data_IF_257851654305
#
_entry.id   IF_257851654305
#
_cell.length_a   1.000
_cell.length_b   1.000
_cell.length_c   1.000
_cell.angle_alpha   90.00
_cell.angle_beta   90.00
_cell.angle_gamma   90.00
#
_symmetry.space_group_name_H-M   'P 1'
#
loop_
_entity.id
_entity.type
_entity.pdbx_description
1 polymer ?
#
# COMPACT_ATOMS: atom_id res chain seq x y z
N UNK A 1 18.44 9.26 -16.03
CA UNK A 1 18.10 8.17 -16.84
C UNK A 1 16.52 7.20 -16.85
N UNK A 2 16.43 6.70 -18.03
CA UNK A 2 15.30 5.44 -17.90
C UNK A 2 15.42 4.61 -16.76
N UNK A 3 14.28 4.62 -15.77
CA UNK A 3 14.16 3.87 -14.27
C UNK A 3 14.10 2.15 -14.84
N UNK A 4 15.16 1.52 -14.56
CA UNK A 4 14.81 0.00 -14.71
C UNK A 4 14.35 -0.80 -13.36
N UNK A 5 13.61 -1.79 -13.82
CA UNK A 5 12.50 -2.66 -13.40
C UNK A 5 13.29 -3.42 -13.07
N UNK A 6 13.68 -4.60 -12.11
CA UNK A 6 13.73 -5.80 -12.45
C UNK A 6 12.04 -6.47 -12.05
N UNK A 7 11.76 -7.98 -12.55
CA UNK A 7 10.71 -8.31 -12.04
C UNK A 7 10.87 -9.85 -11.98
N UNK A 8 9.48 -10.43 -11.12
CA UNK A 8 9.23 -12.13 -11.14
C UNK A 8 8.08 -12.23 -12.11
N UNK A 9 8.08 -13.63 -12.23
CA UNK A 9 7.12 -14.17 -13.21
C UNK A 9 6.74 -15.76 -12.14
N UNK A 10 4.95 -15.78 -11.32
CA UNK A 10 4.72 -16.95 -11.48
C UNK A 10 3.48 -17.31 -11.74
N UNK A 11 3.62 -18.46 -12.50
CA UNK A 11 1.75 -19.51 -12.91
C UNK A 11 1.69 -20.05 -11.28
N UNK A 12 0.80 -19.53 -10.76
CA UNK A 12 0.10 -20.53 -9.81
C UNK A 12 -0.97 -21.80 -10.46
N UNK A 13 -1.06 -23.06 -9.32
CA UNK A 13 -2.14 -23.76 -9.81
C UNK A 13 -3.38 -23.51 -10.13
N UNK A 14 -3.77 -22.64 -9.47
CA UNK A 14 -5.16 -22.54 -9.79
C UNK A 14 -5.35 -21.84 -11.22
N UNK A 15 -4.27 -21.13 -12.03
CA UNK A 15 -4.01 -20.60 -13.48
C UNK A 15 -3.95 -19.18 -13.40
N UNK A 16 -3.70 -18.27 -11.99
CA UNK A 16 -3.12 -17.21 -12.15
C UNK A 16 -1.90 -16.73 -11.89
N UNK A 17 -1.80 -15.65 -13.12
CA UNK A 17 -0.27 -15.30 -13.83
C UNK A 17 -0.07 -13.95 -12.81
N UNK A 18 1.54 -14.16 -12.21
CA UNK A 18 1.56 -12.97 -11.33
C UNK A 18 2.69 -12.56 -12.17
N UNK A 19 2.93 -11.16 -12.54
CA UNK A 19 4.06 -10.06 -12.58
C UNK A 19 4.23 -9.44 -11.48
N UNK A 20 5.78 -9.74 -10.64
CA UNK A 20 6.21 -9.03 -9.75
C UNK A 20 7.13 -8.01 -10.29
N UNK A 21 6.91 -6.71 -9.73
CA UNK A 21 8.05 -5.05 -10.69
C UNK A 21 8.51 -5.27 -9.58
N UNK A 22 9.67 -4.56 -9.29
CA UNK A 22 10.71 -3.45 -8.20
C UNK A 22 12.12 -2.78 -9.24
N UNK A 23 11.77 -1.65 -8.65
CA UNK A 23 13.27 -1.16 -8.99
C UNK A 23 14.88 -1.45 -8.54
N UNK A 24 15.64 -1.08 -9.43
CA UNK A 24 16.84 -1.93 -8.89
C UNK A 24 17.54 -1.36 -7.99
N UNK A 25 17.85 -0.24 -7.72
CA UNK A 25 18.41 0.81 -6.82
C UNK A 25 17.11 1.86 -5.89
N UNK A 26 17.43 1.97 -4.56
CA UNK A 26 16.72 2.74 -4.20
C UNK A 26 16.91 4.50 -4.09
N UNK A 27 16.31 5.00 -4.71
CA UNK A 27 15.88 6.12 -4.59
C UNK A 27 15.98 6.84 -6.04
N UNK A 28 15.74 5.73 -7.23
CA UNK A 28 15.43 6.06 -8.70
C UNK A 28 13.92 7.18 -8.77
N UNK A 29 13.06 6.04 -8.34
CA UNK A 29 12.00 6.50 -8.38
C UNK A 29 11.39 7.98 -7.07
N UNK A 30 12.01 7.46 -6.34
CA UNK A 30 11.68 8.46 -5.10
C UNK A 30 12.41 9.62 -5.05
N UNK A 31 13.45 9.92 -6.42
CA UNK A 31 14.49 11.06 -6.33
C UNK A 31 13.36 11.94 -7.79
N UNK A 32 12.77 11.17 -8.32
CA UNK A 32 11.61 11.66 -9.46
C UNK A 32 10.35 12.07 -8.63
N UNK A 33 10.07 11.54 -8.13
CA UNK A 33 8.80 11.64 -7.12
C UNK A 33 8.98 13.61 -6.18
N UNK A 34 10.22 13.42 -5.57
CA UNK A 34 10.95 14.41 -4.57
C UNK A 34 11.34 16.08 -5.76
N UNK A 35 11.52 15.19 -7.50
CA UNK A 35 11.94 16.60 -7.93
C UNK A 35 10.55 17.55 -8.47
N UNK A 36 9.31 16.68 -8.39
CA UNK A 36 8.12 17.06 -8.84
C UNK A 36 7.51 17.65 -7.53
N UNK A 37 7.80 17.69 -6.33
CA UNK A 37 6.86 17.61 -5.17
C UNK A 37 7.74 18.75 -4.27
N UNK A 38 7.90 19.98 -4.56
CA UNK A 38 8.54 20.80 -3.97
C UNK A 38 8.91 20.42 -2.20
N UNK A 39 7.17 20.61 -1.40
CA UNK A 39 7.46 19.82 0.16
C UNK A 39 7.98 18.77 0.34
N UNK A 40 8.41 17.70 -0.61
CA UNK A 40 9.41 17.07 0.07
C UNK A 40 11.07 16.98 -0.61
N UNK A 41 11.75 18.24 -0.84
CA UNK A 41 12.49 18.70 -0.70
C UNK A 41 12.99 19.22 0.64
N UNK A 42 12.61 19.96 0.62
CA UNK A 42 12.27 20.86 2.24
C UNK A 42 13.49 20.50 3.44
N UNK A 43 13.22 19.11 3.84
CA UNK A 43 14.07 18.53 4.33
C UNK A 43 14.51 16.89 3.94
N UNK A 44 15.67 16.70 4.84
CA UNK A 44 16.67 15.30 4.38
C UNK A 44 15.81 14.59 5.00
N UNK A 45 15.22 13.49 4.22
CA UNK A 45 14.69 12.17 4.30
C UNK A 45 16.27 11.49 5.32
N UNK A 46 15.63 10.69 6.69
CA UNK A 46 16.75 9.49 6.85
C UNK A 46 15.99 8.33 5.87
N UNK A 47 16.16 7.76 4.83
CA UNK A 47 15.88 6.60 4.67
C UNK A 47 17.38 5.77 4.80
N UNK A 48 16.85 4.53 5.75
CA UNK A 48 17.92 3.61 5.19
C UNK A 48 19.67 4.01 6.17
N UNK A 49 19.36 4.00 7.19
CA UNK A 49 20.83 3.57 7.99
C UNK A 49 21.51 2.38 7.47
N UNK A 50 22.17 2.01 6.49
CA UNK A 50 22.86 0.98 6.46
C UNK A 50 23.66 0.43 8.31
N UNK A 51 23.66 -0.55 8.42
CA UNK A 51 24.30 -0.57 9.60
C UNK A 51 25.85 0.05 9.73
N UNK A 52 26.71 1.05 10.47
CA UNK A 52 27.98 1.01 10.33
C UNK A 52 28.92 -0.46 10.85
N UNK A 53 29.61 -0.45 9.90
CA UNK A 53 30.59 -1.07 10.10
C UNK A 53 31.80 -0.96 11.28
N UNK A 54 31.77 -1.36 12.35
CA UNK A 54 32.72 -2.13 13.23
C UNK A 54 33.20 -0.86 14.14
N UNK A 55 32.68 -1.37 15.49
CA UNK A 55 33.91 -1.46 16.64
C UNK A 55 33.57 -2.23 17.90
N UNK A 56 34.57 -2.98 18.61
CA UNK A 56 34.29 -3.37 19.99
C UNK A 56 33.65 -1.96 21.05
N UNK A 57 33.16 -2.48 22.42
CA UNK A 57 33.72 -1.91 23.55
C UNK A 57 32.09 -0.81 24.19
N UNK A 58 31.53 -1.86 25.16
CA UNK A 58 30.97 -1.55 26.49
C UNK A 58 30.01 -0.80 26.45
N UNK A 59 29.67 -1.24 27.71
CA UNK A 59 27.75 -1.48 27.98
C UNK A 59 27.29 0.01 28.53
N UNK A 60 25.95 -0.03 27.55
CA UNK A 60 24.65 0.35 28.19
C UNK A 60 23.64 0.14 27.58
N UNK A 61 23.01 -0.05 27.86
CA UNK A 61 21.34 -1.13 27.73
C UNK A 61 21.09 -0.70 26.56
N UNK A 62 20.76 -1.32 25.22
CA UNK A 62 19.71 -1.41 24.39
C UNK A 62 18.44 -0.49 23.88
N UNK A 63 18.76 0.79 23.69
CA UNK A 63 17.34 1.19 23.29
C UNK A 63 17.07 0.62 21.98
N UNK A 64 15.47 0.39 22.58
CA UNK A 64 14.65 -0.58 21.36
C UNK A 64 14.36 0.53 20.80
N UNK A 65 14.69 1.48 20.13
CA UNK A 65 15.20 1.91 18.77
C UNK A 65 15.55 1.40 17.55
N UNK A 66 15.04 -0.27 17.53
CA UNK A 66 15.21 -0.68 16.58
C UNK A 66 13.70 -0.33 15.22
N UNK A 67 14.22 1.18 14.42
CA UNK A 67 13.23 1.26 13.51
C UNK A 67 13.41 0.56 12.47
N UNK A 68 12.25 0.09 12.22
CA UNK A 68 11.24 -1.14 11.90
C UNK A 68 10.99 -0.68 10.72
N UNK A 69 12.35 -0.43 9.75
CA UNK A 69 11.74 0.14 8.74
C UNK A 69 11.72 -0.84 7.89
N UNK A 70 10.25 -0.79 7.06
CA UNK A 70 9.84 -2.11 5.96
C UNK A 70 10.61 -2.28 5.35
N UNK A 71 11.09 -3.93 5.61
CA UNK A 71 12.22 -4.50 4.53
C UNK A 71 11.58 -3.97 3.21
N UNK A 72 12.47 -3.68 2.05
CA UNK A 72 11.50 -3.70 0.95
C UNK A 72 11.51 -5.17 0.63
N UNK A 73 12.39 -6.06 0.86
CA UNK A 73 12.35 -7.73 0.82
C UNK A 73 10.92 -8.04 1.49
N UNK A 74 10.24 -7.39 2.27
CA UNK A 74 9.38 -8.08 3.29
C UNK A 74 7.89 -7.46 2.16
N UNK A 75 8.03 -6.39 1.28
CA UNK A 75 7.27 -5.83 0.58
C UNK A 75 6.84 -6.71 -0.24
N UNK A 76 8.08 -7.16 -0.97
CA UNK A 76 7.97 -7.88 -2.17
C UNK A 76 7.49 -9.40 -1.67
N UNK A 77 7.74 -9.98 -0.74
CA UNK A 77 7.32 -11.39 -0.25
C UNK A 77 5.47 -10.88 -0.08
N UNK A 78 4.96 -10.18 0.39
CA UNK A 78 3.38 -9.67 1.03
C UNK A 78 2.98 -9.36 -0.70
N UNK A 79 3.45 -8.45 -1.23
CA UNK A 79 2.16 -8.39 -2.93
C UNK A 79 2.83 -9.81 -3.66
N UNK A 80 4.07 -10.78 -3.50
CA UNK A 80 3.76 -11.81 -4.01
C UNK A 80 2.64 -13.13 -3.64
N UNK A 81 2.81 -13.24 -2.38
CA UNK A 81 1.73 -13.71 -1.22
C UNK A 81 0.35 -13.77 -1.20
N UNK A 82 -0.01 -12.16 -1.64
CA UNK A 82 -1.40 -12.05 -1.49
C UNK A 82 -2.33 -11.69 -2.97
N UNK A 83 -2.45 -12.38 -3.24
CA UNK A 83 -3.51 -12.48 -4.67
C UNK A 83 -4.45 -12.80 -4.80
N UNK A 84 -5.27 -12.61 -5.72
CA UNK A 84 -6.63 -12.26 -5.96
C UNK A 84 -6.69 -12.81 -7.36
N UNK A 85 -8.28 -13.41 -7.26
CA UNK A 85 -8.41 -13.74 -9.12
C UNK A 85 -8.79 -12.45 -9.76
N UNK A 86 -8.29 -12.61 -11.10
CA UNK A 86 -8.86 -11.95 -12.67
C UNK A 86 -7.99 -10.65 -12.26
N UNK A 87 -7.48 -10.02 -12.91
CA UNK A 87 -6.98 -8.95 -13.95
C UNK A 87 -6.67 -7.64 -13.06
N UNK A 88 -5.71 -7.11 -12.19
CA UNK A 88 -5.18 -6.18 -11.65
C UNK A 88 -3.84 -5.90 -11.16
N UNK A 89 -3.83 -4.43 -10.98
CA UNK A 89 -2.50 -3.87 -10.24
C UNK A 89 -2.56 -4.31 -9.08
N UNK A 90 -1.96 -4.30 -7.87
CA UNK A 90 -1.41 -4.88 -6.46
C UNK A 90 -0.17 -3.96 -5.98
N UNK A 91 -0.52 -2.59 -5.54
CA UNK A 91 1.03 -2.03 -5.46
C UNK A 91 0.55 -1.55 -3.73
N UNK A 92 1.82 -1.32 -3.14
CA UNK A 92 2.14 -0.93 -1.92
C UNK A 92 2.21 0.62 -2.06
N UNK A 93 1.34 1.14 -1.00
CA UNK A 93 1.71 2.71 -0.28
C UNK A 93 2.69 2.32 0.94
N UNK A 94 3.88 3.49 0.94
CA UNK A 94 4.44 3.56 2.19
C UNK A 94 4.39 4.57 2.40
N UNK A 95 4.95 5.13 3.93
CA UNK A 95 4.72 6.43 4.59
C UNK A 95 6.02 6.76 4.26
N UNK A 96 6.59 8.03 4.16
CA UNK A 96 7.33 8.51 4.20
C UNK A 96 7.24 10.02 4.81
N UNK A 97 7.96 10.29 6.19
CA UNK A 97 7.78 11.22 7.06
C UNK A 97 8.66 12.50 6.68
N UNK A 98 8.37 13.59 6.96
CA UNK A 98 9.30 15.26 6.66
C UNK A 98 9.48 15.51 8.13
N UNK A 99 10.42 16.42 8.29
CA UNK A 99 11.34 16.62 9.05
C UNK A 99 10.17 17.73 10.05
N UNK A 100 8.97 18.27 8.84
CA UNK A 100 8.10 18.86 9.57
C UNK A 100 6.77 18.09 10.46
N UNK A 101 6.63 16.80 11.03
CA UNK A 101 5.98 15.60 11.45
C UNK A 101 5.04 15.63 9.92
N UNK A 102 4.52 15.94 9.08
CA UNK A 102 3.97 15.72 8.00
C UNK A 102 4.63 13.67 7.33
N UNK A 103 3.07 13.62 7.42
CA UNK A 103 3.13 12.19 6.93
C UNK A 103 2.56 11.88 5.29
N UNK A 104 3.35 11.60 4.42
CA UNK A 104 2.80 11.23 3.03
C UNK A 104 2.81 9.80 2.51
N UNK A 105 2.14 9.37 1.54
CA UNK A 105 2.31 8.23 1.32
C UNK A 105 2.86 8.19 -0.64
N UNK A 106 3.92 7.28 -0.64
CA UNK A 106 3.67 6.77 -2.21
C UNK A 106 3.88 6.02 -2.41
N UNK A 107 3.96 5.44 -3.64
CA UNK A 107 4.19 4.36 -4.16
C UNK A 107 5.62 3.88 -4.87
N UNK A 108 6.24 4.99 -5.22
CA UNK A 108 8.26 5.22 -5.36
C UNK A 108 8.60 4.23 -4.31
N UNK A 109 9.77 3.52 -5.34
CA UNK A 109 10.61 2.03 -4.86
C UNK A 109 9.95 1.28 -4.22
N UNK A 110 8.57 1.23 -4.59
CA UNK A 110 7.99 0.19 -3.74
C UNK A 110 7.19 -1.10 -4.86
N UNK A 111 7.70 -2.43 -4.00
CA UNK A 111 6.94 -3.87 -5.38
C UNK A 111 5.70 -2.98 -5.34
N UNK A 112 5.60 -3.63 -6.79
CA UNK A 112 3.86 -3.93 -7.01
C UNK A 112 3.91 -5.10 -7.84
N UNK A 113 2.74 -5.50 -8.21
CA UNK A 113 2.44 -6.96 -9.06
C UNK A 113 1.21 -6.46 -9.71
N UNK A 114 1.53 -6.95 -11.28
CA UNK A 114 -0.06 -7.25 -12.09
C UNK A 114 -0.33 -8.76 -12.01
N UNK A 115 -1.39 -9.26 -11.47
CA UNK A 115 -2.31 -10.49 -11.91
C UNK A 115 -3.22 -10.90 -13.17
N UNK A 116 -3.53 -11.43 -13.42
CA UNK A 116 -4.22 -12.30 -14.11
C UNK A 116 -3.60 -11.70 -15.94
N UNK A 117 -3.64 -10.48 -16.16
CA UNK A 117 -3.19 -10.01 -17.49
C UNK A 117 -2.34 -9.00 -17.58
N UNK A 118 -1.59 -8.57 -18.31
CA UNK A 118 -0.85 -7.71 -18.10
C UNK A 118 -2.04 -6.32 -19.09
N UNK A 119 -2.46 -5.86 -18.05
CA UNK A 119 -3.54 -4.72 -19.13
C UNK A 119 -2.98 -3.05 -19.44
N UNK A 120 -3.08 -2.78 -20.14
CA UNK A 120 -2.09 -1.41 -20.57
C UNK A 120 -3.02 -0.28 -19.82
N UNK A 121 -4.19 -0.29 -19.75
CA UNK A 121 -4.70 0.82 -18.40
C UNK A 121 -4.46 0.69 -16.72
N UNK A 122 -4.02 -0.53 -16.64
CA UNK A 122 -3.72 -0.59 -15.07
C UNK A 122 -2.26 -0.14 -15.28
N UNK A 123 -1.12 -0.72 -16.24
CA UNK A 123 0.09 -0.11 -16.40
C UNK A 123 -0.11 1.63 -16.34
N UNK A 124 -0.52 1.89 -17.31
CA UNK A 124 -0.81 3.69 -17.27
C UNK A 124 -1.14 4.04 -15.64
N UNK A 125 -2.15 3.14 -14.72
CA UNK A 125 -2.59 3.94 -13.94
C UNK A 125 -1.58 3.80 -12.68
N UNK A 126 -1.13 2.62 -12.81
CA UNK A 126 0.68 2.64 -12.13
C UNK A 126 1.91 4.02 -12.23
N UNK A 127 1.74 4.51 -13.29
CA UNK A 127 2.39 5.30 -13.38
C UNK A 127 2.07 6.88 -13.11
N UNK A 128 0.80 6.66 -13.56
CA UNK A 128 -0.09 7.79 -12.64
C UNK A 128 0.23 7.70 -10.88
N UNK A 129 0.19 6.81 -10.42
CA UNK A 129 0.17 6.64 -9.09
C UNK A 129 1.48 6.65 -8.51
N UNK A 130 2.55 6.37 -9.34
CA UNK A 130 4.04 6.83 -9.44
C UNK A 130 4.07 7.96 -8.90
N UNK A 131 3.99 9.11 -10.01
CA UNK A 131 3.86 10.71 -9.70
C UNK A 131 3.08 11.37 -8.69
N UNK A 132 2.11 10.63 -8.09
CA UNK A 132 1.12 11.02 -6.90
C UNK A 132 1.52 10.62 -5.54
N UNK A 133 1.32 11.62 -4.53
CA UNK A 133 1.51 11.38 -3.18
C UNK A 133 -0.05 11.97 -2.79
N UNK A 134 -0.12 10.79 -1.08
CA UNK A 134 -1.49 10.97 -0.49
C UNK A 134 -0.84 11.99 0.84
N UNK A 135 -1.16 13.24 0.92
CA UNK A 135 -1.28 13.69 2.37
C UNK A 135 -1.58 12.87 3.45
N UNK A 136 -1.39 12.56 5.11
CA UNK A 136 -1.90 11.42 5.68
C UNK A 136 -2.42 12.58 6.87
N UNK A 137 -1.61 13.72 6.96
CA UNK A 137 -2.16 14.66 7.90
C UNK A 137 -2.84 15.75 7.47
N UNK A 138 -2.70 16.54 6.41
CA UNK A 138 -3.44 17.39 6.09
C UNK A 138 -5.03 17.38 5.02
N UNK A 139 -5.53 18.01 5.74
CA UNK A 139 -7.49 17.82 4.76
C UNK A 139 -7.46 19.17 4.01
N UNK A 140 -6.52 19.91 4.10
CA UNK A 140 -6.28 21.35 3.30
C UNK A 140 -6.12 20.92 2.27
N UNK A 141 -6.89 21.09 1.25
CA UNK A 141 -6.50 21.04 0.00
C UNK A 141 -6.11 22.51 -0.78
N UNK A 142 -4.53 22.74 -0.58
CA UNK A 142 -3.94 23.90 -1.16
C UNK A 142 -3.97 23.99 -2.21
N UNK A 143 -4.89 25.24 -3.16
CA UNK A 143 -4.73 25.49 -4.39
C UNK A 143 -3.71 25.30 -5.21
N UNK A 144 -2.48 25.11 -4.25
CA UNK A 144 -1.55 24.84 -5.23
C UNK A 144 -1.07 23.65 -5.80
N UNK A 145 -1.35 23.39 -6.72
CA UNK A 145 -1.66 21.83 -7.90
C UNK A 145 -0.48 21.28 -7.61
N UNK A 146 -0.42 20.22 -6.85
CA UNK A 146 -0.03 18.74 -7.62
C UNK A 146 -0.40 17.77 -6.29
N UNK A 147 -0.31 17.87 -4.84
CA UNK A 147 -0.90 17.42 -3.54
C UNK A 147 -2.21 17.17 -3.66
N UNK A 148 -2.45 15.93 -4.20
CA UNK A 148 -3.82 15.39 -3.75
C UNK A 148 -4.07 15.08 -2.56
N UNK A 149 -4.34 16.38 -1.96
CA UNK A 149 -4.77 15.86 -0.31
C UNK A 149 -6.30 14.97 -0.64
N UNK A 150 -5.91 13.98 0.85
CA UNK A 150 -6.89 12.58 0.38
C UNK A 150 -7.13 11.46 -0.42
N UNK A 151 -6.24 11.25 -0.97
CA UNK A 151 -6.46 9.85 -1.80
C UNK A 151 -6.74 8.85 -0.85
N UNK A 152 -7.25 7.83 -1.28
CA UNK A 152 -8.13 6.79 -0.37
C UNK A 152 -7.02 5.97 0.46
N UNK A 153 -5.86 5.69 -0.09
CA UNK A 153 -4.44 5.03 0.80
C UNK A 153 -4.38 6.05 1.75
N UNK A 154 -4.52 7.41 2.01
CA UNK A 154 -3.93 8.45 3.04
C UNK A 154 -5.26 7.52 4.04
N UNK A 155 -6.47 7.79 3.80
CA UNK A 155 -7.41 7.58 4.88
C UNK A 155 -7.59 6.28 5.61
N UNK A 156 -7.32 4.74 4.66
CA UNK A 156 -6.98 3.87 5.02
C UNK A 156 -5.69 3.98 5.95
N UNK A 157 -4.98 4.38 5.52
CA UNK A 157 -3.65 4.47 6.56
C UNK A 157 -4.01 5.05 7.84
N UNK A 158 -4.82 5.91 7.73
CA UNK A 158 -4.58 7.12 9.00
C UNK A 158 -5.87 6.24 9.97
N UNK A 159 -7.17 5.39 9.46
CA UNK A 159 -8.36 4.80 9.93
C UNK A 159 -7.39 3.75 10.47
N UNK A 160 -7.01 2.81 10.04
CA UNK A 160 -6.46 1.73 9.94
C UNK A 160 -7.96 0.73 9.28
N UNK A 161 -8.83 1.00 8.69
CA UNK A 161 -9.81 0.52 8.34
C UNK A 161 -9.86 0.23 6.74
N UNK A 162 -10.25 -0.82 6.18
CA UNK A 162 -10.04 -1.20 4.75
C UNK A 162 -10.92 -0.41 3.91
N UNK A 163 -11.27 -0.15 2.59
CA UNK A 163 -11.95 0.79 1.79
C UNK A 163 -12.33 -0.31 0.76
N UNK A 164 -13.26 -0.56 0.31
CA UNK A 164 -13.87 -0.85 -1.18
C UNK A 164 -14.59 0.04 -1.73
N UNK A 165 -14.94 -0.88 -3.15
CA UNK A 165 -15.45 0.06 -3.86
C UNK A 165 -16.33 -1.12 -5.10
N UNK A 166 -17.19 -1.69 -5.68
CA UNK A 166 -17.46 -2.49 -6.46
C UNK A 166 -17.35 -1.84 -7.84
N UNK A 167 -17.10 -0.26 -8.01
CA UNK A 167 -16.51 0.62 -9.10
C UNK A 167 -16.10 2.01 -8.47
N UNK A 168 -15.00 2.30 -9.17
CA UNK A 168 -14.18 3.75 -8.83
C UNK A 168 -15.33 4.81 -9.58
N UNK A 169 -16.43 4.63 -10.32
CA UNK A 169 -17.10 5.68 -10.37
C UNK A 169 -18.16 5.67 -9.03
N UNK A 170 -18.40 5.41 -8.06
CA UNK A 170 -18.56 5.87 -6.84
C UNK A 170 -18.11 6.16 -6.17
N UNK A 171 -17.16 6.86 -6.17
CA UNK A 171 -16.56 7.68 -5.46
C UNK A 171 -17.11 9.17 -5.64
N UNK A 172 -16.74 10.12 -4.75
CA UNK A 172 -16.87 12.03 -5.21
C UNK A 172 -15.30 12.22 -5.56
N UNK A 173 -15.71 13.19 -6.32
CA UNK A 173 -14.27 13.54 -7.19
C UNK A 173 -13.24 14.06 -5.75
N UNK A 174 -14.01 14.58 -5.01
CA UNK A 174 -13.30 15.01 -3.19
C UNK A 174 -13.04 13.80 -2.77
N UNK A 175 -13.42 12.50 -2.60
CA UNK A 175 -13.15 11.13 -2.06
C UNK A 175 -12.10 10.42 -2.67
N UNK A 176 -11.62 10.84 -4.07
CA UNK A 176 -10.94 10.25 -4.85
C UNK A 176 -10.60 11.48 -6.04
N UNK A 177 -9.23 12.36 -6.17
CA UNK A 177 -9.18 12.90 -6.81
C UNK A 177 -8.62 12.44 -8.57
N UNK A 178 -8.35 10.98 -7.97
CA UNK A 178 -7.31 10.19 -9.42
C UNK A 178 -8.89 9.72 -10.12
N UNK A 179 -10.52 9.33 -9.53
CA UNK A 179 -11.53 8.87 -10.15
C UNK A 179 -11.93 8.99 -11.68
N UNK A 180 -11.59 10.12 -12.14
CA UNK A 180 -12.10 10.13 -13.69
C UNK A 180 -10.65 9.83 -14.44
N UNK A 181 -9.50 9.58 -13.89
CA UNK A 181 -8.15 9.02 -14.57
C UNK A 181 -8.12 7.01 -14.55
N UNK A 182 -8.53 6.98 -13.55
CA UNK A 182 -8.95 5.71 -13.14
C UNK A 182 -9.96 5.16 -13.96
N UNK A 183 -10.99 5.66 -14.02
CA UNK A 183 -12.05 5.28 -15.34
C UNK A 183 -11.53 5.23 -16.38
N UNK A 184 -11.05 6.50 -17.14
CA UNK A 184 -10.25 6.54 -18.37
C UNK A 184 -9.45 5.72 -18.80
N UNK A 185 -8.77 4.85 -17.35
CA UNK A 185 -7.66 3.69 -17.95
C UNK A 185 -8.07 2.44 -17.67
N UNK A 186 -9.38 2.53 -17.53
CA UNK A 186 -10.55 1.16 -17.81
C UNK A 186 -10.29 0.52 -15.95
N UNK A 187 -10.01 1.42 -15.28
CA UNK A 187 -9.44 0.96 -13.76
C UNK A 187 -11.46 0.51 -13.29
N UNK A 188 -11.99 -0.45 -12.87
CA UNK A 188 -13.25 -0.57 -12.61
C UNK A 188 -13.60 -0.78 -10.58
N UNK A 189 -13.33 -1.88 -10.83
CA UNK A 189 -13.56 -2.41 -8.98
C UNK A 189 -12.06 -1.78 -7.98
N UNK A 190 -12.36 -1.49 -6.96
CA UNK A 190 -11.06 -1.03 -6.06
C UNK A 190 -10.92 -1.27 -4.84
N UNK A 191 -9.99 -2.14 -4.47
CA UNK A 191 -9.85 -2.32 -2.55
C UNK A 191 -8.42 -1.26 -2.04
N UNK A 192 -8.41 -1.21 -1.12
CA UNK A 192 -7.33 -0.59 -0.39
C UNK A 192 -7.49 -1.09 0.88
N UNK A 193 -6.17 -2.05 1.45
CA UNK A 193 -6.03 -2.85 2.80
C UNK A 193 -4.86 -2.08 3.80
N UNK A 194 -5.24 -1.69 4.98
CA UNK A 194 -4.00 -1.78 5.46
C UNK A 194 -3.21 -2.58 6.01
N UNK A 195 -1.76 -2.16 5.93
CA UNK A 195 -0.95 -3.04 6.35
C UNK A 195 -0.35 -2.90 7.76
N UNK A 196 -0.54 -3.69 8.52
CA UNK A 196 0.01 -3.53 9.99
C UNK A 196 1.69 -4.15 10.61
N UNK A 197 2.33 -3.21 11.63
CA UNK A 197 3.40 -4.63 11.80
C UNK A 197 2.43 -6.22 12.58
N UNK A 198 3.56 -6.92 13.10
CA UNK A 198 2.71 -7.92 13.92
C UNK A 198 1.98 -7.89 14.85
N UNK A 199 2.35 -7.12 15.35
CA UNK A 199 1.51 -6.79 16.68
C UNK A 199 0.02 -6.58 16.21
N UNK A 200 -0.22 -5.62 15.14
CA UNK A 200 -1.37 -5.13 14.47
C UNK A 200 -1.64 -4.19 15.23
N UNK A 201 -1.09 -2.99 16.07
CA UNK A 201 -1.14 -1.91 16.80
C UNK A 201 -0.94 -0.46 15.32
N UNK A 202 0.31 -0.82 15.32
CA UNK A 202 0.58 0.55 13.68
C UNK A 202 0.53 -0.29 12.73
N UNK A 203 0.13 0.82 11.47
CA UNK A 203 -0.38 0.93 10.24
C UNK A 203 1.14 1.22 9.76
N UNK A 204 2.04 0.84 8.45
CA UNK A 204 3.12 0.58 8.16
C UNK A 204 3.00 0.92 6.46
N UNK A 205 1.75 0.71 6.11
CA UNK A 205 1.42 1.31 4.83
C UNK A 205 0.20 0.74 4.42
N UNK A 206 -0.22 0.65 3.02
CA UNK A 206 -1.42 0.41 2.29
C UNK A 206 -1.44 -0.36 0.80
N UNK A 207 -2.53 -1.35 0.97
CA UNK A 207 -1.84 -2.12 -0.16
C UNK A 207 -3.12 -1.84 -0.99
N UNK A 208 -3.22 -1.13 -2.28
CA UNK A 208 -3.90 -1.25 -3.57
C UNK A 208 -4.10 -2.05 -4.60
N UNK A 209 -5.51 -2.55 -4.73
CA UNK A 209 -5.71 -3.15 -5.71
C UNK A 209 -6.75 -2.20 -6.79
N UNK A 210 -6.35 -2.17 -7.57
CA UNK A 210 -7.12 -1.54 -8.84
C UNK A 210 -7.65 -2.73 -9.82
N UNK A 211 -8.64 -3.15 -10.20
CA UNK A 211 -8.83 -4.44 -11.17
C UNK A 211 -9.15 -3.39 -12.35
N UNK A 212 -9.24 -4.25 -13.62
CA UNK A 212 -9.95 -4.07 -14.56
C UNK A 212 -11.54 -3.82 -14.51
N UNK A 213 -12.38 -3.14 -15.56
CA UNK A 213 -13.90 -2.81 -15.46
C UNK A 213 -14.35 -4.22 -15.90
N UNK A 214 -13.69 -5.14 -16.25
CA UNK A 214 -14.43 -5.72 -17.00
C UNK A 214 -14.61 -7.39 -16.94
N UNK A 215 -14.84 -7.62 -15.19
CA UNK A 215 -14.81 -8.75 -15.03
C UNK A 215 -15.68 -8.30 -13.46
N UNK A 216 -16.61 -9.37 -13.27
CA UNK A 216 -16.89 -9.54 -12.41
C UNK A 216 -15.81 -10.30 -11.27
N UNK A 217 -16.07 -8.90 -9.74
CA UNK A 217 -15.12 -9.50 -8.96
C UNK A 217 -15.90 -10.65 -7.87
N UNK A 218 -15.54 -11.61 -7.87
CA UNK A 218 -15.63 -12.67 -6.54
C UNK A 218 -15.28 -12.05 -5.38
N UNK A 219 -15.58 -11.46 -4.59
CA UNK A 219 -15.39 -10.54 -3.39
C UNK A 219 -15.53 -11.64 -2.12
N UNK A 220 -15.91 -12.80 -2.14
CA UNK A 220 -15.45 -13.37 -1.26
C UNK A 220 -14.70 -14.75 -1.67
N UNK A 221 -14.12 -14.92 -2.35
CA UNK A 221 -12.73 -16.13 -2.18
C UNK A 221 -11.97 -14.98 -2.88
N UNK A 222 -11.93 -13.94 -2.72
CA UNK A 222 -10.49 -12.75 -2.50
C UNK A 222 -9.89 -12.32 -1.15
N UNK A 223 -11.58 -12.10 -0.61
CA UNK A 223 -12.04 -11.92 1.31
C UNK A 223 -11.26 -13.30 1.94
N UNK A 224 -11.40 -14.62 1.53
CA UNK A 224 -11.03 -15.72 1.94
C UNK A 224 -9.62 -16.00 1.90
N UNK A 225 -8.72 -15.62 0.62
CA UNK A 225 -7.56 -15.48 0.31
C UNK A 225 -6.35 -14.63 1.53
N UNK A 226 -6.91 -13.57 0.99
CA UNK A 226 -6.79 -12.77 2.15
C UNK A 226 -6.52 -12.58 3.82
N UNK A 227 -7.58 -13.18 4.02
CA UNK A 227 -7.89 -13.99 5.22
C UNK A 227 -6.59 -15.34 6.02
N UNK A 228 -6.79 -16.29 4.97
CA UNK A 228 -5.89 -17.08 5.06
C UNK A 228 -4.58 -16.80 5.10
N UNK A 229 -3.85 -16.38 4.03
CA UNK A 229 -2.21 -15.72 4.36
C UNK A 229 -2.17 -14.96 5.14
N UNK A 230 -3.12 -14.56 6.09
CA UNK A 230 -2.97 -13.47 7.56
C UNK A 230 -2.36 -14.20 8.22
N UNK A 231 -2.30 -15.47 8.54
CA UNK A 231 -1.13 -16.29 9.44
C UNK A 231 0.50 -16.37 8.91
N UNK A 232 0.43 -16.63 7.57
CA UNK A 232 1.47 -16.58 7.16
C UNK A 232 2.11 -14.98 7.02
N UNK A 233 1.07 -14.03 6.52
CA UNK A 233 1.89 -12.70 7.04
C UNK A 233 2.22 -12.41 8.52
N UNK A 234 2.02 -12.76 9.50
CA UNK A 234 2.35 -12.96 10.81
C UNK A 234 4.09 -13.27 11.27
N UNK A 235 4.06 -14.35 10.40
CA UNK A 235 5.43 -14.97 10.32
C UNK A 235 6.31 -13.79 9.66
N UNK A 236 6.07 -13.30 8.80
CA UNK A 236 6.75 -12.34 8.37
C UNK A 236 7.07 -10.60 8.91
N UNK A 237 6.26 -10.92 9.96
CA UNK A 237 6.45 -9.65 10.85
C UNK A 237 5.40 -8.36 10.68
N UNK A 238 4.22 -9.28 9.50
CA UNK A 238 3.21 -8.09 9.20
C UNK A 238 1.91 -8.51 9.73
N UNK A 239 0.49 -7.88 9.84
CA UNK A 239 -0.29 -8.02 9.64
C UNK A 239 -1.03 -7.66 8.96
N UNK A 240 -2.62 -8.13 8.49
CA UNK A 240 -3.56 -7.72 7.48
C UNK A 240 -4.97 -6.84 8.93
N UNK A 241 -4.68 -7.61 10.12
CA UNK A 241 -6.03 -7.24 10.93
C UNK A 241 -5.13 -6.63 11.95
N UNK A 242 -5.90 -5.12 12.56
CA UNK A 242 -5.57 -4.66 13.68
C UNK A 242 -5.70 -5.48 14.91
N UNK A 243 -4.52 -5.00 15.94
CA UNK A 243 -5.05 -5.76 17.00
C UNK A 243 -6.55 -5.64 17.74
N UNK A 244 -6.82 -4.18 18.09
CA UNK A 244 -7.93 -3.78 18.59
C UNK A 244 -9.54 -4.37 17.59
N UNK A 245 -9.15 -5.04 16.60
CA UNK A 245 -10.33 -5.55 16.01
C UNK A 245 -9.89 -6.80 16.39
N UNK A 246 -9.16 -7.62 16.57
CA UNK A 246 -8.78 -8.94 17.11
C UNK A 246 -9.37 -9.27 18.53
N UNK A 247 -8.87 -8.26 19.11
CA UNK A 247 -9.34 -8.06 20.35
C UNK A 247 -11.38 -8.25 20.46
N UNK A 248 -11.63 -9.39 20.82
CA UNK A 248 -12.96 -9.28 21.35
C UNK A 248 -13.21 -8.83 22.46
N UNK A 249 -13.72 -7.19 22.79
CA UNK A 249 -13.93 -6.66 23.84
C UNK A 249 -15.40 -5.77 23.13
N UNK A 250 -16.63 -5.89 23.39
CA UNK A 250 -17.81 -5.97 22.65
C UNK A 250 -17.74 -4.00 21.90
N UNK A 251 -17.57 -4.13 20.92
CA UNK A 251 -17.84 -2.88 19.94
C UNK A 251 -19.36 -2.86 19.37
N UNK A 252 -19.89 -2.05 20.87
CA UNK A 252 -21.34 -1.40 20.61
C UNK A 252 -21.81 -0.47 19.57
N UNK A 253 -20.60 -0.49 18.51
CA UNK A 253 -21.31 0.09 17.10
C UNK A 253 -21.48 -0.91 16.07
N UNK A 254 -22.74 -0.30 15.38
CA UNK A 254 -23.45 -0.99 14.40
C UNK A 254 -22.58 -1.28 13.00
N UNK A 255 -21.86 -0.26 12.76
CA UNK A 255 -20.60 -0.05 11.65
C UNK A 255 -19.93 -1.08 11.80
N UNK A 256 -19.35 -1.82 12.69
CA UNK A 256 -18.25 -2.33 13.39
C UNK A 256 -18.62 -4.06 12.99
N UNK A 257 -20.04 -4.33 13.32
CA UNK A 257 -20.78 -5.46 13.21
C UNK A 257 -20.85 -6.27 11.84
N UNK A 258 -20.90 -5.60 10.39
CA UNK A 258 -20.98 -6.14 9.65
C UNK A 258 -19.58 -6.87 9.27
N UNK A 259 -18.36 -6.43 9.32
CA UNK A 259 -16.96 -6.89 9.26
C UNK A 259 -16.85 -8.11 10.56
N UNK A 260 -17.29 -7.97 11.28
CA UNK A 260 -17.24 -8.71 12.32
C UNK A 260 -17.93 -10.13 12.12
N UNK A 261 -19.05 -9.54 11.67
CA UNK A 261 -20.08 -11.35 11.17
C UNK A 261 -18.98 -11.98 10.02
N UNK A 262 -18.52 -11.35 9.12
CA UNK A 262 -17.81 -11.95 7.88
C UNK A 262 -16.46 -12.66 8.48
N UNK A 263 -16.14 -12.32 9.08
CA UNK A 263 -14.53 -13.28 9.76
C UNK A 263 -14.81 -14.23 10.50
N UNK A 264 -16.14 -14.74 11.21
CA UNK A 264 -16.26 -15.56 12.05
C UNK A 264 -17.59 -16.60 11.44
N UNK A 265 -18.23 -16.58 10.01
CA UNK A 265 -18.66 -17.57 9.61
C UNK A 265 -17.62 -17.91 7.92
#
# INVERSE_FOLDING_TARGET
MPIELKFSYRKRGDGINRWVFWTQHNGDELNQVKSLFPVLRGYEFEPWKQPPVEMQGDSTQPDTNGDSQLNRLTIKNLVELLDVQGTCLIQFWAPIRINSGKTFLTTADQPFAFNGKIHEGLWAYRRVSLLTIASVDSTEIDETKRVHVHGRPARVFRSGMPEFSPHVRYYYMDEYPLRNFAMCLGVGSYWTLPVFESSGDRCIGVLEYAFEANVGLDLYSTLDRLINNHRILKTMGLALIPSWLACSQEVNSPHYAFLYKQVKS
#
